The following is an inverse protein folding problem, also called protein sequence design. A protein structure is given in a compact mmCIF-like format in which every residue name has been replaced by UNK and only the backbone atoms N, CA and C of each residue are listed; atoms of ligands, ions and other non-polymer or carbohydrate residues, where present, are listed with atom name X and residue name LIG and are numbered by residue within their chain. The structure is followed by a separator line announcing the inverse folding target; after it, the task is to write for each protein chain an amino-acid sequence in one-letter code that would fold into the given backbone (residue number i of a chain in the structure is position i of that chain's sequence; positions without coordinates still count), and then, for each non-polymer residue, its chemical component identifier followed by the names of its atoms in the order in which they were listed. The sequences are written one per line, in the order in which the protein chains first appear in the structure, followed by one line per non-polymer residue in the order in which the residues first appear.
data_IF_356611995322
#
_entry.id   IF_356611995322
#
_cell.length_a   1.000
_cell.length_b   1.000
_cell.length_c   1.000
_cell.angle_alpha   90.00
_cell.angle_beta   90.00
_cell.angle_gamma   90.00
#
_symmetry.space_group_name_H-M   'P 1'
#
loop_
_entity.id
_entity.type
_entity.pdbx_description
1 polymer ?
#
# COMPACT_ATOMS: atom_id res chain seq x y z
N UNK A 1 2.09 -7.03 7.83
CA UNK A 1 2.53 -6.25 7.16
C UNK A 1 1.67 -5.73 6.15
N UNK A 2 1.12 -4.17 6.04
CA UNK A 2 0.18 -4.21 4.81
C UNK A 2 -0.17 -5.22 3.23
N UNK A 3 0.71 -6.17 2.88
CA UNK A 3 0.53 -6.96 2.21
C UNK A 3 0.24 -7.92 2.41
N UNK A 4 0.16 -8.50 3.64
CA UNK A 4 0.01 -9.81 4.08
C UNK A 4 -1.71 -9.72 4.30
N UNK A 5 -2.22 -8.46 4.53
CA UNK A 5 -3.81 -8.52 4.28
C UNK A 5 -4.50 -7.66 2.89
N UNK A 6 -3.71 -7.70 1.89
CA UNK A 6 -3.96 -7.51 0.70
C UNK A 6 -5.11 -7.82 0.30
N UNK A 7 -5.16 -9.24 0.50
CA UNK A 7 -7.08 -9.99 0.22
C UNK A 7 -8.33 -9.49 1.48
N UNK A 8 -7.51 -9.17 2.67
CA UNK A 8 -8.53 -8.46 3.49
C UNK A 8 -9.27 -7.08 2.92
N UNK A 9 -8.43 -6.24 2.01
CA UNK A 9 -8.70 -5.30 1.87
C UNK A 9 -9.67 -5.02 0.30
N UNK A 10 -8.89 -5.76 -0.41
CA UNK A 10 -9.68 -6.30 -1.65
C UNK A 10 -11.23 -6.58 -1.82
N UNK A 11 -12.43 -5.99 -2.23
CA UNK A 11 -13.75 -6.38 -2.03
C UNK A 11 -14.17 -7.00 -3.25
N UNK A 12 -13.25 -7.92 -2.86
CA UNK A 12 -14.02 -9.26 -4.05
C UNK A 12 -12.74 -10.44 -4.06
N UNK A 13 -13.58 -11.65 -4.57
CA UNK A 13 -12.88 -13.12 -4.78
C UNK A 13 -11.88 -12.49 -5.71
N UNK A 14 -11.86 -12.04 -6.57
CA UNK A 14 -10.95 -11.68 -7.57
C UNK A 14 -10.45 -10.08 -8.01
N UNK A 15 -10.53 -9.34 -6.94
CA UNK A 15 -10.58 -8.08 -7.59
C UNK A 15 -8.68 -7.95 -7.43
N UNK A 16 -8.39 -7.53 -8.12
CA UNK A 16 -6.47 -6.95 -8.00
C UNK A 16 -6.31 -6.19 -7.58
N UNK A 17 -6.87 -4.93 -7.37
CA UNK A 17 -6.29 -3.65 -6.73
C UNK A 17 -7.63 -3.54 -5.16
N UNK A 18 -6.94 -2.68 -4.87
CA UNK A 18 -7.37 -2.05 -3.25
C UNK A 18 -7.33 -0.56 -3.64
N UNK A 19 -8.49 -0.48 -3.66
CA UNK A 19 -9.15 1.32 -3.59
C UNK A 19 -8.92 1.97 -2.52
N UNK A 20 -8.62 3.25 -2.28
CA UNK A 20 -8.37 4.25 -1.43
C UNK A 20 -9.93 4.16 -0.01
N UNK A 21 -11.23 3.78 -0.88
CA UNK A 21 -12.37 3.95 -0.25
C UNK A 21 -12.47 2.42 0.77
N UNK A 22 -11.87 1.59 0.21
CA UNK A 22 -11.86 0.02 0.97
C UNK A 22 -10.55 0.42 1.70
N UNK A 23 -9.63 0.71 1.85
CA UNK A 23 -8.30 1.55 2.64
C UNK A 23 -8.62 1.94 3.83
N UNK A 24 -9.61 2.49 3.10
CA UNK A 24 -10.50 4.03 4.85
C UNK A 24 -11.63 3.10 5.17
N UNK A 25 -12.08 2.17 4.80
CA UNK A 25 -12.97 1.02 5.25
C UNK A 25 -12.34 0.23 6.38
N UNK A 26 -11.39 -0.14 5.85
CA UNK A 26 -10.19 -1.25 6.78
C UNK A 26 -9.54 -0.55 7.69
N UNK A 27 -9.41 0.92 7.53
CA UNK A 27 -9.14 1.87 8.16
C UNK A 27 -9.68 2.32 9.77
N UNK A 28 -11.23 1.82 9.21
CA UNK A 28 -12.44 2.45 10.36
C UNK A 28 -13.06 3.91 10.00
N UNK A 29 -12.55 4.61 8.90
CA UNK A 29 -12.96 6.06 8.20
C UNK A 29 -13.89 5.99 8.28
N UNK A 30 -14.32 4.70 7.23
CA UNK A 30 -15.70 4.90 6.49
C UNK A 30 -16.55 4.03 7.07
N UNK A 31 -17.97 3.85 7.00
CA UNK A 31 -19.10 2.84 7.64
C UNK A 31 -18.76 1.72 6.28
N UNK A 32 -18.61 0.36 6.81
CA UNK A 32 -18.80 -0.41 6.32
C UNK A 32 -19.40 -1.89 6.99
N UNK A 33 -19.90 -3.06 6.02
CA UNK A 33 -20.33 -4.05 6.68
C UNK A 33 -19.04 -5.21 6.69
N UNK A 34 -18.33 -5.11 6.15
CA UNK A 34 -16.74 -5.74 5.89
C UNK A 34 -16.05 -5.91 7.39
N UNK A 35 -15.55 -6.97 7.89
CA UNK A 35 -15.18 -7.50 8.92
C UNK A 35 -13.20 -7.33 8.74
N UNK A 36 -12.42 -6.48 9.16
CA UNK A 36 -11.14 -6.69 9.26
C UNK A 36 -10.07 -6.56 10.52
N UNK A 37 -9.00 -7.42 9.95
CA UNK A 37 -8.20 -8.20 11.38
C UNK A 37 -7.81 -6.53 11.95
N UNK A 38 -7.37 -6.70 13.23
CA UNK A 38 -6.62 -5.92 13.94
C UNK A 38 -5.48 -5.17 13.65
N UNK A 39 -5.00 -6.02 12.96
CA UNK A 39 -3.56 -6.08 12.33
C UNK A 39 -4.15 -5.37 10.71
N UNK A 40 -4.55 -5.63 10.10
CA UNK A 40 -5.06 -5.11 9.13
C UNK A 40 -5.42 -3.26 9.19
N UNK A 41 -6.73 -3.53 10.30
CA UNK A 41 -7.47 -2.18 10.21
C UNK A 41 -5.37 -1.15 10.68
N UNK A 42 -4.75 -1.75 11.69
CA UNK A 42 -4.13 -0.76 12.09
C UNK A 42 -2.45 -0.26 11.08
N UNK A 43 -2.17 -1.77 10.17
CA UNK A 43 -1.61 -1.69 8.65
C UNK A 43 -2.25 0.06 8.09
N UNK A 44 -3.97 -0.79 7.72
CA UNK A 44 -4.84 0.46 7.08
C UNK A 44 -4.48 1.87 7.33
N UNK A 45 -4.21 2.18 8.60
CA UNK A 45 -4.65 3.72 9.54
C UNK A 45 -2.62 4.28 9.22
N UNK A 46 -1.73 3.21 9.42
CA UNK A 46 -0.26 3.46 9.61
C UNK A 46 0.33 3.76 7.97
N UNK A 47 -0.80 2.94 6.81
CA UNK A 47 -0.26 3.91 5.16
C UNK A 47 -1.30 5.22 5.12
N UNK A 48 -2.57 4.81 5.41
CA UNK A 48 -3.06 6.58 5.60
C UNK A 48 -2.87 7.66 6.03
N UNK A 49 -1.75 7.52 7.23
CA UNK A 49 -1.00 8.77 8.11
C UNK A 49 0.47 9.01 7.14
N UNK A 50 0.54 8.16 5.66
CA UNK A 50 2.00 8.29 5.02
C UNK A 50 1.22 8.58 3.63
N UNK A 51 0.75 10.08 3.56
CA UNK A 51 -0.05 10.74 2.09
C UNK A 51 1.01 10.35 0.79
N UNK A 52 2.34 10.62 1.37
CA UNK A 52 3.50 10.43 -0.29
C UNK A 52 3.96 8.78 -0.43
N UNK A 53 3.95 7.79 0.73
CA UNK A 53 4.13 6.40 0.41
C UNK A 53 2.71 6.17 -0.14
N UNK A 54 1.30 6.86 -0.05
CA UNK A 54 0.07 6.22 -0.24
C UNK A 54 0.20 6.97 -1.90
N UNK A 55 0.46 7.88 -2.12
CA UNK A 55 0.82 8.89 -3.83
C UNK A 55 1.60 7.32 -4.75
N UNK A 56 2.47 7.48 -3.71
CA UNK A 56 3.64 6.09 -4.98
C UNK A 56 3.02 5.03 -4.30
N UNK A 57 2.52 4.15 -3.98
CA UNK A 57 1.40 3.20 -4.33
C UNK A 57 0.46 2.90 -4.87
N UNK A 58 -0.08 4.77 -5.07
CA UNK A 58 -0.99 5.17 -6.31
C UNK A 58 -0.53 4.76 -7.72
N UNK A 59 0.30 5.05 -7.94
CA UNK A 59 1.71 5.85 -9.22
C UNK A 59 1.76 4.27 -9.56
N UNK A 60 2.62 3.33 -8.22
CA UNK A 60 3.64 2.79 -8.80
C UNK A 60 4.05 2.70 -10.11
N UNK A 61 3.77 1.03 -10.46
CA UNK A 61 4.65 0.65 -11.81
C UNK A 61 3.62 0.09 -12.66
N UNK A 62 3.77 1.00 -14.40
CA UNK A 62 3.05 0.34 -15.41
C UNK A 62 3.87 -0.86 -15.75
N UNK A 63 3.22 -1.31 -16.83
CA UNK A 63 3.01 -2.26 -17.57
C UNK A 63 4.80 -2.30 -18.47
N UNK A 64 5.04 -1.16 -18.82
CA UNK A 64 6.78 -1.13 -19.76
C UNK A 64 7.80 -0.70 -18.92
N UNK A 65 7.45 -0.83 -16.95
CA UNK A 65 8.12 -0.13 -15.85
C UNK A 65 8.02 1.33 -15.52
N UNK A 66 7.28 1.96 -16.85
CA UNK A 66 6.99 3.58 -16.36
C UNK A 66 6.22 3.50 -15.29
N UNK A 67 6.54 4.70 -14.60
CA UNK A 67 4.94 4.97 -13.65
C UNK A 67 3.75 4.97 -13.83
N UNK A 68 2.95 4.35 -13.43
CA UNK A 68 1.66 4.16 -13.45
C UNK A 68 0.69 5.88 -13.54
N UNK A 69 -0.70 4.98 -13.48
CA UNK A 69 -1.34 6.01 -12.88
C UNK A 69 -2.08 6.72 -11.71
N UNK A 70 -2.20 7.84 -11.25
CA UNK A 70 -2.27 7.97 -10.17
C UNK A 70 -4.26 8.10 -10.15
N UNK A 71 -4.50 7.35 -9.59
CA UNK A 71 -5.91 6.71 -10.07
C UNK A 71 -6.86 6.53 -8.78
N UNK A 72 -6.18 6.45 -7.35
CA UNK A 72 -6.35 6.04 -6.41
C UNK A 72 -6.73 4.83 -5.67
N UNK A 73 -5.83 3.84 -6.74
CA UNK A 73 -6.10 2.49 -6.04
C UNK A 73 -4.47 1.75 -6.27
N UNK A 74 -4.33 0.47 -5.79
CA UNK A 74 -3.32 -0.26 -6.26
C UNK A 74 -3.38 -1.72 -6.10
N UNK A 75 -1.91 -2.34 -6.45
CA UNK A 75 -2.49 -3.46 -6.65
C UNK A 75 -1.00 -4.39 -5.59
N UNK A 76 -0.69 -5.79 -5.80
CA UNK A 76 0.00 -6.52 -5.09
C UNK A 76 1.49 -6.06 -5.90
N UNK A 77 1.63 -5.82 -7.31
CA UNK A 77 2.66 -4.98 -8.03
C UNK A 77 3.22 -4.02 -7.23
N UNK A 78 2.10 -3.18 -7.39
CA UNK A 78 2.65 -1.49 -6.76
C UNK A 78 3.21 -1.26 -5.13
N UNK A 79 2.46 -2.47 -4.24
CA UNK A 79 3.17 -2.61 -3.11
C UNK A 79 4.58 -3.66 -2.90
N UNK A 80 5.36 -4.59 -3.86
CA UNK A 80 6.12 -5.29 -4.11
C UNK A 80 7.53 -4.36 -4.73
N UNK A 81 6.81 -3.54 -4.84
CA UNK A 81 7.99 -2.10 -6.30
C UNK A 81 8.13 -1.53 -4.94
N UNK A 82 7.29 -0.86 -3.90
CA UNK A 82 7.85 0.24 -3.62
C UNK A 82 8.52 -0.73 -2.32
N UNK A 83 8.43 -1.85 -1.74
CA UNK A 83 8.67 -2.45 -0.56
C UNK A 83 10.20 -2.89 -1.26
N UNK A 84 10.39 -3.44 -2.43
CA UNK A 84 11.73 -2.97 -2.96
C UNK A 84 12.64 -1.67 -3.34
N UNK A 85 12.23 -1.30 -3.50
CA UNK A 85 12.39 0.76 -3.44
C UNK A 85 13.06 0.99 -2.39
N UNK A 86 12.01 0.97 -1.49
CA UNK A 86 11.94 1.68 0.12
C UNK A 86 13.42 0.52 0.60
N UNK A 87 13.24 -0.71 0.32
CA UNK A 87 14.67 -1.93 0.53
C UNK A 87 16.08 -1.11 0.18
N UNK A 88 15.98 -0.63 -0.93
CA UNK A 88 17.02 -0.19 -1.86
C UNK A 88 17.40 0.99 -1.05
N UNK A 89 16.99 2.16 -0.61
CA UNK A 89 17.19 3.19 0.11
C UNK A 89 17.52 3.52 0.86
N UNK A 90 17.05 2.14 1.94
CA UNK A 90 17.53 1.93 3.07
C UNK A 90 18.99 1.17 3.41
N UNK A 91 19.04 0.53 1.93
CA UNK A 91 20.69 0.13 1.75
C UNK A 91 21.36 0.90 1.56
N UNK A 92 20.93 1.68 0.69
CA UNK A 92 21.97 3.22 0.33
C UNK A 92 22.67 4.20 1.54
N UNK A 93 21.48 4.13 2.16
CA UNK A 93 21.33 5.30 3.33
C UNK A 93 22.15 4.29 4.43
N UNK A 94 22.47 3.02 4.38
CA UNK A 94 23.57 2.36 5.69
C UNK A 94 24.90 2.84 5.03
N UNK A 95 25.23 3.30 4.19
CA UNK A 95 26.86 3.50 3.91
C UNK A 95 26.95 5.38 4.31
N UNK A 96 26.51 5.88 5.83
CA UNK A 96 26.87 6.80 5.76
C UNK A 96 26.91 6.88 7.67
N UNK A 97 27.90 6.06 8.11
CA UNK A 97 28.33 6.28 9.53
C UNK A 97 29.66 6.63 9.83
N UNK A 98 29.66 8.29 10.08
CA UNK A 98 30.83 8.58 10.41
C UNK A 98 30.97 8.21 12.06
N UNK A 99 31.69 7.35 12.53
CA UNK A 99 32.94 7.59 14.11
C UNK A 99 34.09 7.20 13.52
#
# INVERSE_FOLDING_TARGET
MIKEHFREYAAGADDQYVNFNELKEAAGLRPTTRTFSAEATAAAKELLERPKLLRDLDIGIGFLGFPGNEDQRFDIENLDYLIRANRRTVTFCRQGKWI
#
